data_IF_658027847591
#
_entry.id   IF_658027847591
#
_cell.length_a   1.000
_cell.length_b   1.000
_cell.length_c   1.000
_cell.angle_alpha   90.00
_cell.angle_beta   90.00
_cell.angle_gamma   90.00
#
_symmetry.space_group_name_H-M   'P 1'
#
loop_
_entity.id
_entity.type
_entity.pdbx_description
1 polymer ?
#
# COMPACT_ATOMS: atom_id res chain seq x y z
N UNK A 1 -27.87 -39.35 33.42
CA UNK A 1 -27.73 -38.94 32.18
C UNK A 1 -26.98 -38.90 32.01
N UNK A 2 -25.33 -39.17 30.99
CA UNK A 2 -24.39 -38.35 30.77
C UNK A 2 -24.70 -38.17 29.13
N UNK A 3 -24.83 -37.00 28.45
CA UNK A 3 -24.75 -36.95 27.34
C UNK A 3 -23.68 -36.57 26.57
N UNK A 4 -23.10 -37.20 26.19
CA UNK A 4 -21.78 -37.22 25.61
C UNK A 4 -22.54 -36.74 24.01
N UNK A 5 -21.44 -35.32 23.78
CA UNK A 5 -21.64 -34.42 22.87
C UNK A 5 -20.51 -35.00 21.80
N UNK A 6 -21.20 -35.34 20.81
CA UNK A 6 -20.60 -35.71 19.30
C UNK A 6 -19.33 -35.21 18.88
N UNK A 7 -17.76 -36.19 18.81
CA UNK A 7 -16.75 -35.06 18.34
C UNK A 7 -17.02 -34.52 17.30
N UNK A 8 -17.76 -33.93 16.49
CA UNK A 8 -18.22 -33.19 15.10
C UNK A 8 -18.58 -31.43 16.14
N UNK A 9 -19.39 -31.89 17.25
CA UNK A 9 -19.79 -30.18 18.09
C UNK A 9 -18.68 -29.52 18.60
N UNK A 10 -17.89 -30.57 19.26
CA UNK A 10 -16.52 -30.39 19.98
C UNK A 10 -15.66 -29.68 18.85
N UNK A 11 -15.61 -30.40 17.79
CA UNK A 11 -14.46 -29.92 16.86
C UNK A 11 -15.35 -28.51 16.32
N UNK A 12 -16.44 -28.52 15.80
CA UNK A 12 -17.04 -27.13 15.66
C UNK A 12 -16.48 -25.63 16.52
N UNK A 13 -16.71 -25.97 17.50
CA UNK A 13 -16.63 -25.23 18.97
C UNK A 13 -15.18 -24.82 18.68
N UNK A 14 -13.91 -25.72 18.83
CA UNK A 14 -12.47 -25.03 19.01
C UNK A 14 -12.25 -24.70 17.30
N UNK A 15 -12.98 -24.88 16.65
CA UNK A 15 -12.53 -24.11 15.31
C UNK A 15 -13.10 -22.57 15.44
N UNK A 16 -14.65 -22.28 15.92
CA UNK A 16 -14.87 -21.33 16.34
C UNK A 16 -14.35 -20.45 16.91
N UNK A 17 -13.98 -20.96 18.27
CA UNK A 17 -13.06 -20.06 19.13
C UNK A 17 -11.94 -19.20 18.65
N UNK A 18 -10.95 -20.57 17.86
CA UNK A 18 -9.61 -20.03 17.02
C UNK A 18 -9.79 -18.80 16.13
N UNK A 19 -11.24 -19.21 15.41
CA UNK A 19 -11.08 -17.87 14.53
C UNK A 19 -11.46 -16.58 15.03
N UNK A 20 -12.41 -16.59 16.67
CA UNK A 20 -12.67 -15.22 16.89
C UNK A 20 -11.47 -15.16 17.80
N UNK A 21 -11.06 -16.11 18.43
CA UNK A 21 -9.64 -15.11 18.55
C UNK A 21 -8.25 -14.34 17.78
N UNK A 22 -8.36 -15.38 16.64
CA UNK A 22 -7.32 -15.10 15.65
C UNK A 22 -7.78 -13.43 14.85
N UNK A 23 -9.38 -13.24 15.28
CA UNK A 23 -10.16 -11.86 14.41
C UNK A 23 -9.69 -11.18 15.64
N UNK A 24 -10.24 -11.32 16.53
CA UNK A 24 -9.47 -10.10 18.03
C UNK A 24 -8.22 -9.92 17.84
N UNK A 25 -6.64 -11.11 17.79
CA UNK A 25 -5.57 -10.52 17.61
C UNK A 25 -5.15 -9.74 15.97
N UNK A 26 -5.95 -9.96 15.14
CA UNK A 26 -5.73 -9.05 14.10
C UNK A 26 -6.35 -7.66 13.91
N UNK A 27 -7.00 -7.72 14.52
CA UNK A 27 -8.19 -6.23 15.10
C UNK A 27 -6.76 -5.35 16.16
N UNK A 28 -6.68 -6.29 17.43
CA UNK A 28 -5.84 -5.40 18.18
C UNK A 28 -4.08 -5.31 17.32
N UNK A 29 -3.77 -6.20 16.76
CA UNK A 29 -3.01 -5.26 15.61
C UNK A 29 -3.04 -4.34 14.99
N UNK A 30 -3.93 -4.64 14.57
CA UNK A 30 -4.69 -3.04 13.74
C UNK A 30 -4.94 -2.00 14.57
N UNK A 31 -4.95 -2.11 15.32
CA UNK A 31 -5.15 -0.50 16.37
C UNK A 31 -4.14 -0.31 17.06
N UNK A 32 -3.26 -1.17 17.10
CA UNK A 32 -1.64 -0.89 17.51
C UNK A 32 -1.28 -0.24 16.58
N UNK A 33 -1.06 -0.63 14.90
CA UNK A 33 -0.61 0.29 14.04
C UNK A 33 -0.96 1.44 13.43
N UNK A 34 -2.40 1.48 14.25
CA UNK A 34 -3.01 2.89 13.61
C UNK A 34 -2.61 4.07 15.00
N UNK A 35 -2.13 3.76 15.92
CA UNK A 35 -1.74 3.84 17.02
C UNK A 35 -0.55 4.91 17.52
N UNK A 36 0.35 3.74 16.82
CA UNK A 36 1.48 3.55 16.25
C UNK A 36 2.31 5.28 15.62
N UNK A 37 1.32 4.69 14.13
CA UNK A 37 1.38 5.62 13.15
C UNK A 37 0.58 7.32 13.65
N UNK A 38 -0.25 7.51 14.56
CA UNK A 38 -0.93 8.56 14.57
C UNK A 38 0.75 9.61 15.62
N UNK A 39 1.29 8.63 16.55
CA UNK A 39 2.12 8.69 17.50
C UNK A 39 3.39 9.46 16.75
N UNK A 40 3.64 8.76 15.68
CA UNK A 40 4.85 9.31 15.11
C UNK A 40 4.53 10.74 14.53
N UNK A 41 3.58 10.86 13.90
CA UNK A 41 2.68 12.00 13.48
C UNK A 41 2.70 12.96 13.70
N UNK A 42 2.41 12.88 15.42
CA UNK A 42 2.21 14.11 16.37
C UNK A 42 3.71 14.03 16.68
N UNK A 43 4.53 13.21 16.99
CA UNK A 43 5.62 13.42 17.81
C UNK A 43 6.60 14.30 16.42
N UNK A 44 6.63 14.27 15.35
CA UNK A 44 7.38 14.75 14.35
C UNK A 44 8.57 13.50 13.70
N UNK A 45 7.90 12.23 14.50
CA UNK A 45 8.73 10.96 13.93
C UNK A 45 8.68 10.08 12.31
N UNK A 46 8.59 11.17 11.60
CA UNK A 46 8.90 10.54 10.22
C UNK A 46 9.38 11.55 9.04
N UNK A 47 10.29 10.62 8.22
CA UNK A 47 11.21 11.21 7.42
C UNK A 47 10.17 11.47 5.96
N UNK A 48 10.56 13.02 5.13
CA UNK A 48 10.04 12.93 3.85
C UNK A 48 11.04 13.13 3.08
N UNK A 49 11.05 12.27 1.98
CA UNK A 49 12.26 12.46 0.90
C UNK A 49 12.52 14.04 0.33
N UNK A 50 13.60 14.22 -0.65
CA UNK A 50 14.01 15.54 -1.22
C UNK A 50 12.29 15.84 -2.64
N UNK A 51 12.09 15.05 -2.79
CA UNK A 51 10.55 14.78 -3.38
C UNK A 51 9.06 14.91 -3.00
N UNK A 52 9.23 14.74 -1.55
CA UNK A 52 8.22 14.94 -0.68
C UNK A 52 7.35 13.60 -0.63
N UNK A 53 8.17 12.65 -0.81
CA UNK A 53 7.65 11.19 -0.61
C UNK A 53 7.79 10.60 0.80
N UNK A 54 6.47 10.56 1.70
CA UNK A 54 6.37 9.77 2.40
C UNK A 54 6.02 8.59 3.14
N UNK A 55 6.81 7.86 2.75
CA UNK A 55 7.06 6.23 3.49
C UNK A 55 5.42 6.02 4.61
N UNK A 56 5.71 6.25 5.32
CA UNK A 56 5.14 6.13 6.29
C UNK A 56 3.13 6.51 6.18
N UNK A 57 3.22 7.75 5.95
CA UNK A 57 1.85 7.52 5.33
C UNK A 57 1.44 6.88 4.06
N UNK A 58 2.35 6.81 3.12
CA UNK A 58 1.87 5.74 2.16
C UNK A 58 1.30 4.58 2.97
N UNK A 59 2.32 3.51 3.38
CA UNK A 59 1.62 2.59 3.93
C UNK A 59 0.23 2.20 4.81
N UNK A 60 0.69 3.43 5.98
CA UNK A 60 -0.71 3.39 6.78
C UNK A 60 -1.96 4.05 6.27
N UNK A 61 -2.17 4.98 5.17
CA UNK A 61 -3.07 5.78 4.98
C UNK A 61 -3.78 5.62 3.29
N UNK A 62 -2.29 5.16 2.45
CA UNK A 62 -3.15 5.60 1.02
C UNK A 62 -3.09 3.83 0.78
N UNK A 63 -2.43 2.95 1.12
CA UNK A 63 -2.36 1.56 0.48
C UNK A 63 -3.90 0.66 1.18
N UNK A 64 -4.06 0.49 2.27
CA UNK A 64 -5.08 0.41 3.44
C UNK A 64 -6.26 0.44 1.82
N UNK A 65 -6.36 1.87 1.72
CA UNK A 65 -7.43 2.63 1.26
C UNK A 65 -7.47 1.68 -0.69
N UNK A 66 -6.46 2.08 -1.20
CA UNK A 66 -6.21 1.31 -2.13
C UNK A 66 -6.34 -0.28 -2.55
N UNK A 67 -6.05 -0.95 -1.46
CA UNK A 67 -5.82 -2.28 -1.09
C UNK A 67 -6.93 -2.97 -1.73
N UNK A 68 -8.44 -2.21 -1.23
CA UNK A 68 -9.92 -2.70 -0.94
C UNK A 68 -10.21 -2.55 -2.56
N UNK A 69 -9.88 -1.57 -3.50
CA UNK A 69 -9.92 -1.08 -4.90
C UNK A 69 -8.89 -2.25 -5.51
N UNK A 70 -7.98 -2.77 -5.26
CA UNK A 70 -7.10 -3.56 -6.09
C UNK A 70 -7.51 -4.88 -5.64
N UNK A 71 -8.39 -5.44 -4.62
CA UNK A 71 -8.59 -6.42 -4.72
C UNK A 71 -9.90 -7.10 -4.74
N UNK A 72 -10.41 -5.99 -4.26
CA UNK A 72 -12.09 -6.48 -4.73
C UNK A 72 -12.72 -5.97 -6.20
N UNK A 73 -12.69 -4.56 -6.06
CA UNK A 73 -13.09 -4.17 -7.52
C UNK A 73 -12.27 -4.63 -8.82
N UNK A 74 -11.04 -4.35 -8.70
CA UNK A 74 -10.16 -4.64 -9.91
C UNK A 74 -9.66 -5.84 -10.09
N UNK A 75 -9.21 -6.18 -8.88
CA UNK A 75 -9.29 -8.07 -9.26
C UNK A 75 -7.80 -8.17 -9.48
N UNK A 76 -6.86 -7.08 -9.61
CA UNK A 76 -5.61 -7.27 -9.91
C UNK A 76 -4.73 -8.55 -10.14
N UNK A 77 -4.40 -8.66 -10.68
CA UNK A 77 -3.39 -10.10 -10.94
C UNK A 77 -2.01 -9.37 -11.59
N UNK A 78 -1.21 -9.77 -10.77
CA UNK A 78 0.65 -9.83 -10.94
C UNK A 78 1.12 -10.70 -11.36
N UNK A 79 2.13 -10.50 -12.52
CA UNK A 79 2.33 -11.85 -13.44
C UNK A 79 3.90 -11.21 -13.45
N UNK A 80 5.21 -11.69 -13.73
CA UNK A 80 6.81 -11.04 -13.89
C UNK A 80 7.24 -10.13 -13.32
N UNK A 81 6.53 -10.16 -11.87
CA UNK A 81 7.18 -9.51 -10.74
C UNK A 81 8.56 -9.37 -10.58
N UNK A 82 9.40 -10.62 -10.69
CA UNK A 82 10.86 -10.88 -10.91
C UNK A 82 11.33 -10.51 -11.63
N UNK A 83 10.79 -9.40 -12.77
CA UNK A 83 11.40 -8.61 -13.96
C UNK A 83 12.25 -7.20 -13.59
N UNK A 84 11.16 -7.26 -12.21
CA UNK A 84 11.48 -5.51 -11.32
C UNK A 84 12.63 -6.28 -10.47
N UNK A 85 14.13 -5.58 -10.75
CA UNK A 85 14.92 -5.73 -10.26
C UNK A 85 14.91 -5.63 -8.90
N UNK A 86 15.87 -6.38 -7.69
CA UNK A 86 15.58 -5.58 -6.50
C UNK A 86 16.37 -4.76 -5.82
N UNK A 87 17.64 -4.19 -6.62
CA UNK A 87 18.47 -3.14 -6.60
C UNK A 87 18.33 -2.81 -7.52
N UNK A 88 18.95 -1.02 -7.76
CA UNK A 88 18.95 0.31 -8.38
C UNK A 88 17.70 0.55 -8.89
N UNK A 89 17.98 1.48 -10.13
CA UNK A 89 16.82 2.26 -10.74
C UNK A 89 16.43 1.07 -11.64
N UNK A 90 14.93 1.55 -12.24
CA UNK A 90 14.25 0.71 -13.21
C UNK A 90 13.22 1.87 -13.84
N UNK A 91 12.60 1.86 -15.07
CA UNK A 91 11.55 2.48 -15.31
C UNK A 91 11.28 1.51 -15.82
N UNK A 92 9.41 1.92 -15.30
CA UNK A 92 8.23 1.06 -16.16
C UNK A 92 7.57 2.06 -16.70
N UNK A 93 7.33 1.19 -17.75
CA UNK A 93 6.26 2.24 -18.77
C UNK A 93 4.82 1.12 -19.34
N UNK A 94 3.94 1.87 -19.20
CA UNK A 94 2.96 0.91 -19.18
C UNK A 94 1.98 2.14 -20.11
N UNK A 95 0.59 1.54 -20.42
CA UNK A 95 -0.44 2.77 -20.91
C UNK A 95 -1.26 3.48 -19.91
N UNK A 96 -1.44 4.25 -19.88
CA UNK A 96 -2.10 5.32 -19.02
C UNK A 96 -3.67 5.45 -19.56
N UNK A 97 -4.50 5.00 -18.44
CA UNK A 97 -6.20 5.23 -18.64
C UNK A 97 -7.03 5.88 -18.14
N UNK A 98 -7.49 7.14 -18.78
CA UNK A 98 -7.93 8.23 -18.01
C UNK A 98 -7.37 9.51 -17.52
N UNK A 99 -7.93 10.98 -16.49
CA UNK A 99 -7.65 11.53 -16.07
C UNK A 99 -7.30 11.65 -14.99
N UNK A 100 -8.13 10.37 -14.19
CA UNK A 100 -7.59 10.01 -12.54
C UNK A 100 -6.62 9.01 -12.64
N UNK A 101 -5.59 8.93 -12.01
CA UNK A 101 -4.09 8.12 -12.28
C UNK A 101 -4.51 6.93 -11.69
N UNK A 102 -5.44 6.01 -11.37
CA UNK A 102 -6.05 4.74 -10.77
C UNK A 102 -4.82 4.00 -10.91
N UNK A 103 -4.75 3.52 -12.57
CA UNK A 103 -3.88 2.62 -12.65
C UNK A 103 -2.74 2.86 -11.57
N UNK A 104 -1.78 4.06 -12.31
CA UNK A 104 -0.50 4.23 -11.60
C UNK A 104 -0.82 3.97 -10.21
N UNK A 105 -1.86 4.47 -9.28
CA UNK A 105 -1.86 4.08 -7.94
C UNK A 105 -1.78 2.28 -7.60
N UNK A 106 -2.68 1.97 -8.40
CA UNK A 106 -2.86 0.62 -8.19
C UNK A 106 -1.45 -0.06 -8.25
N UNK A 107 -0.76 0.27 -9.77
CA UNK A 107 0.20 -0.46 -10.73
C UNK A 107 1.47 -0.43 -8.87
N UNK A 108 1.20 1.02 -8.28
CA UNK A 108 2.09 0.86 -7.02
C UNK A 108 2.09 0.21 -6.01
N UNK A 109 1.04 -0.02 -5.58
CA UNK A 109 0.66 -0.93 -4.52
C UNK A 109 0.66 -2.85 -5.30
N UNK A 110 0.41 -2.85 -6.02
CA UNK A 110 0.59 -3.78 -6.75
C UNK A 110 2.15 -4.25 -6.55
N UNK A 111 2.89 -3.78 -7.12
CA UNK A 111 4.45 -3.87 -6.81
C UNK A 111 4.59 -3.96 -5.46
N UNK A 112 4.23 -3.29 -4.92
CA UNK A 112 4.41 -3.20 -3.08
C UNK A 112 4.31 -4.19 -2.75
N UNK A 113 2.87 -4.74 -2.77
CA UNK A 113 2.41 -6.12 -2.13
C UNK A 113 3.11 -7.22 -2.78
N UNK A 114 3.07 -7.17 -4.18
CA UNK A 114 4.24 -8.45 -4.43
C UNK A 114 5.50 -8.55 -4.48
N UNK A 115 5.98 -7.55 -4.46
CA UNK A 115 7.59 -7.47 -4.71
C UNK A 115 8.35 -7.82 -3.20
N UNK A 116 9.43 -8.60 -3.15
CA UNK A 116 10.19 -9.07 -2.14
C UNK A 116 10.70 -8.22 -1.41
N UNK A 117 11.13 -7.31 -2.09
CA UNK A 117 11.25 -6.09 -0.95
C UNK A 117 10.60 -5.08 -0.60
N UNK A 118 9.67 -5.08 -1.43
CA UNK A 118 8.53 -3.94 -1.16
C UNK A 118 9.32 -3.10 -1.23
N UNK A 119 8.64 -2.85 -3.27
CA UNK A 119 9.66 -1.17 -3.71
C UNK A 119 8.73 -0.64 -4.09
N UNK A 120 8.45 0.92 -3.93
CA UNK A 120 7.89 1.84 -4.11
C UNK A 120 8.04 2.21 -5.93
N UNK A 121 7.21 2.27 -6.49
CA UNK A 121 6.99 2.83 -7.94
C UNK A 121 6.67 4.58 -7.64
N UNK A 122 7.82 5.24 -8.04
CA UNK A 122 7.72 6.40 -8.17
C UNK A 122 6.91 6.98 -9.35
N UNK A 123 5.99 7.85 -9.13
CA UNK A 123 5.09 8.07 -10.10
C UNK A 123 5.40 9.47 -10.91
N UNK A 124 5.69 9.22 -12.48
CA UNK A 124 6.02 10.68 -13.13
C UNK A 124 4.53 11.38 -13.64
N UNK A 125 4.33 12.36 -13.26
CA UNK A 125 2.63 13.17 -13.04
C UNK A 125 3.65 14.44 -13.74
N UNK A 126 2.04 15.01 -14.67
CA UNK A 126 2.44 16.06 -15.16
C UNK A 126 1.76 17.19 -14.11
N UNK A 127 2.33 18.82 -14.45
CA UNK A 127 2.20 20.03 -13.72
C UNK A 127 1.18 20.42 -12.94
N UNK A 128 -0.05 19.91 -14.05
CA UNK A 128 -1.39 20.20 -13.48
C UNK A 128 -2.04 19.27 -12.15
N UNK A 129 -1.33 18.55 -12.13
CA UNK A 129 -1.49 17.51 -11.05
C UNK A 129 -1.06 18.04 -9.21
N UNK A 130 -0.07 18.55 -9.36
CA UNK A 130 0.90 19.34 -8.94
C UNK A 130 0.46 20.83 -8.38
N UNK A 131 -0.25 21.58 -9.31
CA UNK A 131 -1.17 22.78 -8.87
C UNK A 131 -2.67 22.39 -8.35
N UNK A 132 -2.60 21.41 -8.37
CA UNK A 132 -4.51 21.16 -7.39
C UNK A 132 -4.69 21.27 -5.91
N UNK A 133 -5.04 22.04 -5.55
CA UNK A 133 -5.07 21.95 -3.99
C UNK A 133 -5.50 20.75 -3.54
N UNK A 134 -4.60 19.92 -2.35
CA UNK A 134 -5.02 19.03 -1.58
C UNK A 134 -4.27 17.74 -2.41
N UNK A 135 -4.97 17.26 -3.69
CA UNK A 135 -4.32 16.15 -4.80
C UNK A 135 -2.86 16.36 -4.67
N UNK A 136 -2.14 17.63 -5.15
CA UNK A 136 -0.97 17.74 -5.20
C UNK A 136 0.08 17.57 -4.08
N UNK A 137 -0.47 17.70 -2.81
CA UNK A 137 0.52 17.20 -2.15
C UNK A 137 -0.01 15.69 -1.65
N UNK A 138 -1.03 15.25 -1.37
CA UNK A 138 -1.07 14.04 -1.11
C UNK A 138 -0.36 13.16 -2.67
N UNK A 139 -0.37 13.49 -3.93
CA UNK A 139 0.14 13.15 -4.94
C UNK A 139 1.79 13.25 -4.66
N UNK A 140 2.65 13.89 -4.13
CA UNK A 140 3.71 14.11 -3.41
C UNK A 140 3.67 12.89 -2.16
N UNK A 141 2.93 13.25 -1.19
CA UNK A 141 3.27 12.12 -0.12
C UNK A 141 3.20 10.27 -0.49
N UNK A 142 2.27 10.43 -1.66
CA UNK A 142 2.03 8.76 -2.28
C UNK A 142 3.47 8.60 -3.02
N UNK A 143 4.34 9.24 -3.26
CA UNK A 143 5.40 9.43 -4.25
C UNK A 143 5.45 9.60 -5.78
N UNK A 144 4.41 10.28 -6.47
CA UNK A 144 4.49 11.56 -7.66
C UNK A 144 6.03 11.96 -7.46
N UNK A 145 6.02 12.61 -8.69
CA UNK A 145 6.86 13.65 -8.51
C UNK A 145 6.81 14.39 -9.96
N UNK A 146 7.33 15.42 -10.72
CA UNK A 146 7.05 16.02 -12.11
C UNK A 146 7.83 15.19 -13.21
N UNK A 147 6.86 15.05 -13.92
CA UNK A 147 7.43 14.32 -15.50
C UNK A 147 8.76 15.61 -16.18
N UNK A 148 9.81 15.76 -15.10
CA UNK A 148 11.28 16.07 -15.68
C UNK A 148 12.15 15.16 -15.89
N UNK A 149 12.73 15.58 -17.43
CA UNK A 149 14.31 14.91 -17.20
C UNK A 149 15.24 14.46 -15.79
N UNK A 150 15.27 16.18 -15.47
CA UNK A 150 15.87 16.02 -13.99
C UNK A 150 15.61 15.30 -12.68
N UNK A 151 14.24 15.12 -12.52
CA UNK A 151 13.96 14.05 -11.32
C UNK A 151 13.73 12.92 -11.37
N UNK A 152 13.57 12.20 -12.92
CA UNK A 152 13.79 10.94 -13.49
C UNK A 152 15.29 10.57 -13.40
N UNK A 153 16.26 11.21 -13.70
CA UNK A 153 17.42 10.76 -13.59
C UNK A 153 17.60 10.80 -12.08
N UNK A 154 16.72 11.52 -11.16
CA UNK A 154 17.54 11.87 -9.92
C UNK A 154 16.80 10.25 -9.30
N UNK A 155 15.72 10.12 -9.56
CA UNK A 155 15.18 8.88 -8.91
C UNK A 155 15.78 7.28 -9.35
N UNK A 156 16.36 7.67 -10.68
CA UNK A 156 17.00 6.23 -11.10
C UNK A 156 18.65 6.17 -10.47
N UNK A 157 19.12 6.77 -9.68
CA UNK A 157 19.95 6.75 -9.26
C UNK A 157 20.46 6.59 -7.93
#
# INVERSE_FOLDING_TARGET
MSVALSAGQVASRTVGSALSSAAGEEWEQRLGDVLAFLRRRVQGDYTVDDFGFDEDFTIHTAFPLFRVLKDKWFRVEVRGIENIPAEGGALIVSNHSGTIALDSVITQLAIYDSHPQKRFLRMLGADLVFQMPVVGDYARKTGATLATNPDAERLMT
#
